data_IF_686884757499
#
_entry.id   IF_686884757499
#
_cell.length_a   1.000
_cell.length_b   1.000
_cell.length_c   1.000
_cell.angle_alpha   90.00
_cell.angle_beta   90.00
_cell.angle_gamma   90.00
#
_symmetry.space_group_name_H-M   'P 1'
#
loop_
_entity.id
_entity.type
_entity.pdbx_description
1 polymer ?
#
# COMPACT_ATOMS: atom_id res chain seq x y z
N UNK A 1 -28.04 4.27 -18.74
CA UNK A 1 -29.45 3.33 -18.96
C UNK A 1 -30.65 4.14 -17.44
N UNK A 2 -30.54 4.27 -16.06
CA UNK A 2 -31.15 4.78 -15.33
C UNK A 2 -31.46 6.67 -15.73
N UNK A 3 -30.17 7.14 -15.81
CA UNK A 3 -30.11 8.37 -16.47
C UNK A 3 -30.81 8.80 -17.86
N UNK A 4 -31.62 7.62 -18.61
CA UNK A 4 -32.37 7.70 -19.64
C UNK A 4 -33.95 7.28 -19.54
N UNK A 5 -33.74 6.72 -18.04
CA UNK A 5 -35.57 6.05 -18.08
C UNK A 5 -36.15 7.43 -17.06
N UNK A 6 -37.18 7.38 -17.93
CA UNK A 6 -38.05 8.84 -16.84
C UNK A 6 -38.56 8.35 -15.33
N UNK A 7 -38.45 9.46 -14.56
CA UNK A 7 -39.08 9.07 -13.38
C UNK A 7 -40.21 8.55 -12.62
N UNK A 8 -41.01 8.07 -13.92
CA UNK A 8 -42.58 7.52 -13.88
C UNK A 8 -42.19 6.46 -13.95
N UNK A 9 -41.25 5.83 -15.26
CA UNK A 9 -41.12 4.60 -15.34
C UNK A 9 -41.41 3.14 -14.02
N UNK A 10 -42.09 2.11 -14.40
CA UNK A 10 -42.43 1.61 -13.09
C UNK A 10 -40.89 0.34 -12.78
N UNK A 11 -40.03 0.21 -14.02
CA UNK A 11 -38.44 -0.30 -13.58
C UNK A 11 -37.66 0.86 -12.81
N UNK A 12 -37.65 1.56 -12.89
CA UNK A 12 -36.97 2.76 -12.32
C UNK A 12 -36.41 2.45 -10.47
N UNK A 13 -37.19 2.16 -10.31
CA UNK A 13 -36.68 1.96 -8.52
C UNK A 13 -35.99 0.40 -8.54
N UNK A 14 -36.79 -0.65 -9.34
CA UNK A 14 -35.66 -1.69 -9.65
C UNK A 14 -34.56 -1.45 -10.47
N UNK A 15 -34.23 -1.40 -11.59
CA UNK A 15 -33.11 -0.31 -11.95
C UNK A 15 -32.16 0.69 -10.91
N UNK A 16 -32.78 0.96 -10.15
CA UNK A 16 -31.56 1.96 -9.55
C UNK A 16 -31.56 0.89 -8.31
N UNK A 17 -31.67 -0.14 -7.39
CA UNK A 17 -31.41 -1.29 -6.58
C UNK A 17 -30.82 -1.89 -7.45
N UNK A 18 -31.05 -2.07 -8.87
CA UNK A 18 -29.35 -3.07 -9.18
C UNK A 18 -28.56 -2.76 -9.44
N UNK A 19 -28.26 -1.16 -9.86
CA UNK A 19 -27.26 -0.70 -10.01
C UNK A 19 -26.75 -0.40 -8.66
N UNK A 20 -27.08 -0.13 -7.17
CA UNK A 20 -26.72 -0.08 -6.16
C UNK A 20 -26.00 -1.01 -5.77
N UNK A 21 -26.87 -2.43 -5.69
CA UNK A 21 -26.43 -3.79 -5.37
C UNK A 21 -25.01 -4.23 -6.32
N UNK A 22 -24.80 -3.68 -7.93
CA UNK A 22 -23.30 -4.05 -8.75
C UNK A 22 -22.49 -2.68 -8.19
N UNK A 23 -23.07 -1.71 -7.38
CA UNK A 23 -21.84 -0.50 -6.70
C UNK A 23 -21.07 -0.97 -5.88
N UNK A 24 -21.58 -2.10 -5.15
CA UNK A 24 -21.69 -2.75 -3.96
C UNK A 24 -20.60 -3.79 -4.19
N UNK A 25 -21.02 -4.56 -4.93
CA UNK A 25 -19.91 -5.89 -5.59
C UNK A 25 -18.51 -5.32 -6.62
N UNK A 26 -19.06 -4.15 -6.90
CA UNK A 26 -18.17 -3.58 -7.71
C UNK A 26 -17.06 -2.75 -6.98
N UNK A 27 -17.34 -2.27 -6.04
CA UNK A 27 -16.66 -1.84 -4.71
C UNK A 27 -15.86 -2.87 -3.81
N UNK A 28 -16.38 -4.14 -4.06
CA UNK A 28 -15.64 -5.05 -2.98
C UNK A 28 -15.19 -5.96 -3.91
N UNK A 29 -15.11 -6.08 -4.84
CA UNK A 29 -13.76 -6.63 -5.96
C UNK A 29 -12.43 -5.85 -6.60
N UNK A 30 -12.87 -4.59 -6.02
CA UNK A 30 -11.81 -3.48 -6.52
C UNK A 30 -11.39 -3.63 -5.36
N UNK A 31 -11.44 -3.33 -4.08
CA UNK A 31 -10.73 -3.41 -2.50
C UNK A 31 -9.91 -4.75 -2.62
N UNK A 32 -10.67 -6.27 -2.93
CA UNK A 32 -9.96 -6.96 -3.03
C UNK A 32 -8.93 -6.89 -3.81
N UNK A 33 -9.37 -6.47 -5.17
CA UNK A 33 -7.82 -6.31 -6.07
C UNK A 33 -7.10 -5.48 -5.29
N UNK A 34 -6.85 -4.76 -4.83
CA UNK A 34 -6.36 -3.50 -4.07
C UNK A 34 -4.85 -3.97 -2.75
N UNK A 35 -6.02 -4.72 -2.09
CA UNK A 35 -5.17 -5.58 -1.26
C UNK A 35 -4.54 -6.67 -1.95
N UNK A 36 -4.70 -7.76 -2.71
CA UNK A 36 -3.71 -8.09 -3.24
C UNK A 36 -2.65 -7.67 -3.97
N UNK A 37 -2.74 -6.72 -4.77
CA UNK A 37 -1.94 -6.13 -5.17
C UNK A 37 -0.84 -5.85 -4.16
N UNK A 38 -1.02 -4.58 -2.95
CA UNK A 38 -0.81 -4.51 -1.96
C UNK A 38 0.24 -5.34 -1.19
N UNK A 39 0.04 -6.36 -1.21
CA UNK A 39 0.52 -7.82 -0.28
C UNK A 39 1.53 -8.47 -1.06
N UNK A 40 1.23 -7.86 -2.66
CA UNK A 40 2.60 -8.27 -3.46
C UNK A 40 3.53 -7.55 -3.65
N UNK A 41 2.96 -6.39 -3.52
CA UNK A 41 3.99 -5.19 -3.71
C UNK A 41 4.71 -5.25 -2.48
N UNK A 42 4.22 -5.74 -1.35
CA UNK A 42 4.76 -5.61 0.25
C UNK A 42 6.29 -6.97 0.30
N UNK A 43 5.73 -7.87 -0.49
CA UNK A 43 6.22 -9.17 -0.51
C UNK A 43 7.34 -9.27 -1.16
N UNK A 44 7.54 -8.38 -2.21
CA UNK A 44 8.56 -8.16 -3.50
C UNK A 44 9.92 -7.38 -2.80
N UNK A 45 8.97 -6.15 -1.88
CA UNK A 45 9.56 -5.47 -1.29
C UNK A 45 10.55 -6.53 0.15
N UNK A 46 9.91 -6.94 0.87
CA UNK A 46 10.53 -8.18 2.01
C UNK A 46 11.77 -8.40 0.80
N UNK A 47 11.61 -9.83 -0.16
CA UNK A 47 12.61 -10.40 -0.58
C UNK A 47 13.68 -9.48 -1.60
N UNK A 48 13.18 -8.00 -1.69
CA UNK A 48 14.79 -7.45 -2.38
C UNK A 48 15.55 -6.84 -1.37
N UNK A 49 16.03 -7.29 -0.36
CA UNK A 49 16.26 -6.58 1.22
C UNK A 49 16.97 -8.23 1.37
N UNK A 50 18.30 -7.99 1.19
CA UNK A 50 19.21 -9.17 1.76
C UNK A 50 19.07 -9.69 2.84
N UNK A 51 19.66 -9.02 3.67
CA UNK A 51 19.48 -9.05 5.26
C UNK A 51 18.83 -8.64 6.05
N UNK A 52 17.60 -8.71 5.70
CA UNK A 52 16.03 -8.01 6.52
C UNK A 52 16.26 -9.32 7.38
N UNK A 53 16.36 -8.65 8.64
CA UNK A 53 15.74 -9.22 10.38
C UNK A 53 14.90 -9.20 11.07
N UNK A 54 14.09 -9.89 11.09
CA UNK A 54 12.72 -9.88 11.73
C UNK A 54 12.10 -11.00 12.74
N UNK A 55 11.42 -10.84 13.55
CA UNK A 55 10.66 -12.07 14.02
C UNK A 55 10.52 -13.30 13.39
N UNK A 56 10.22 -14.41 13.87
CA UNK A 56 9.92 -15.64 13.24
C UNK A 56 8.51 -15.56 12.87
N UNK A 57 7.60 -15.77 12.21
CA UNK A 57 6.29 -15.71 11.53
C UNK A 57 5.82 -13.68 11.34
N UNK A 58 7.11 -12.97 11.26
CA UNK A 58 6.41 -11.54 11.06
C UNK A 58 6.99 -11.38 9.67
N UNK A 59 5.96 -10.19 9.09
CA UNK A 59 6.49 -10.17 7.24
C UNK A 59 6.09 -8.51 7.41
N UNK A 60 6.65 -7.94 6.40
CA UNK A 60 6.26 -6.85 6.27
C UNK A 60 5.17 -6.14 6.19
N UNK A 61 4.17 -6.85 5.98
CA UNK A 61 2.83 -6.78 6.01
C UNK A 61 2.08 -6.35 7.63
N UNK A 62 2.75 -7.00 8.69
CA UNK A 62 2.34 -6.64 9.88
C UNK A 62 3.10 -5.51 10.16
N UNK A 63 3.50 -4.89 9.94
CA UNK A 63 4.24 -3.55 9.99
C UNK A 63 3.35 -2.44 9.21
N UNK A 64 1.80 -2.74 8.60
CA UNK A 64 1.40 -2.00 7.68
C UNK A 64 1.62 -1.87 6.23
N UNK A 65 0.99 -0.53 5.53
CA UNK A 65 1.07 -0.40 4.32
C UNK A 65 2.47 0.29 3.89
N UNK A 66 3.16 -0.18 2.62
CA UNK A 66 4.23 0.76 2.08
C UNK A 66 3.44 1.98 1.62
N UNK A 67 3.66 3.21 2.12
CA UNK A 67 3.60 4.59 2.30
C UNK A 67 4.15 5.74 1.17
N UNK A 68 5.39 5.16 1.24
CA UNK A 68 6.40 5.47 -0.08
C UNK A 68 7.83 4.94 0.33
N UNK A 69 8.83 5.05 -1.16
CA UNK A 69 10.15 5.00 -1.01
C UNK A 69 10.72 5.52 -1.87
N UNK A 70 12.28 5.35 -1.64
CA UNK A 70 12.74 6.51 -2.47
C UNK A 70 14.26 6.41 -1.94
N UNK A 71 15.42 6.78 -2.61
CA UNK A 71 16.68 7.45 -2.48
C UNK A 71 16.56 8.78 -1.71
N UNK A 72 17.35 9.05 -0.19
CA UNK A 72 17.87 9.65 0.71
C UNK A 72 18.96 10.02 1.07
N UNK A 73 19.38 11.29 1.54
CA UNK A 73 20.61 11.22 1.98
C UNK A 73 20.68 11.68 3.18
N UNK A 74 20.67 10.66 4.06
CA UNK A 74 21.03 10.56 5.53
C UNK A 74 22.45 10.64 6.57
N UNK A 75 22.02 11.35 7.41
CA UNK A 75 23.52 11.18 8.67
C UNK A 75 23.27 10.49 9.67
N UNK A 76 23.89 9.68 10.27
CA UNK A 76 23.56 9.51 11.89
C UNK A 76 24.23 10.31 12.59
N UNK A 77 22.97 10.67 13.35
CA UNK A 77 23.45 11.79 14.58
C UNK A 77 23.01 10.94 15.83
N UNK A 78 24.06 10.94 17.08
CA UNK A 78 24.24 11.02 18.32
C UNK A 78 24.48 12.25 19.08
N UNK A 79 24.31 12.04 20.47
CA UNK A 79 24.22 13.05 21.30
C UNK A 79 25.88 13.71 21.16
N UNK A 80 26.98 12.74 21.00
CA UNK A 80 28.48 13.06 20.47
C UNK A 80 28.79 13.37 19.56
N UNK A 81 28.18 12.68 17.98
CA UNK A 81 28.98 12.73 16.86
C UNK A 81 27.87 12.95 15.71
N UNK A 82 28.28 13.56 14.85
CA UNK A 82 27.99 13.24 13.40
C UNK A 82 28.69 13.26 12.27
N UNK A 83 27.62 12.18 12.04
CA UNK A 83 28.33 11.07 10.95
C UNK A 83 27.92 11.85 9.09
N UNK A 84 28.76 11.40 8.49
CA UNK A 84 28.89 11.85 7.06
C UNK A 84 27.93 11.45 6.42
N UNK A 85 27.26 12.56 5.45
CA UNK A 85 26.02 12.44 4.87
C UNK A 85 26.04 11.02 4.09
N UNK A 86 25.49 10.12 3.97
CA UNK A 86 25.42 8.67 2.81
C UNK A 86 24.10 8.54 1.96
N UNK A 87 24.10 8.64 1.17
CA UNK A 87 22.91 8.18 0.26
C UNK A 87 22.24 6.71 0.65
N UNK A 88 20.88 6.50 0.87
CA UNK A 88 20.40 5.27 1.33
C UNK A 88 19.23 5.19 0.46
N UNK A 89 18.36 3.97 0.40
CA UNK A 89 17.02 3.47 0.31
C UNK A 89 16.03 3.79 1.28
N UNK A 90 15.34 4.26 1.35
CA UNK A 90 14.15 4.24 2.43
C UNK A 90 12.83 3.91 2.08
N UNK A 91 12.15 2.87 2.77
CA UNK A 91 11.16 2.41 2.96
C UNK A 91 10.48 2.65 3.71
N UNK A 92 9.19 3.24 3.71
CA UNK A 92 7.94 3.99 5.14
C UNK A 92 6.71 3.02 4.96
N UNK A 93 6.56 2.27 5.69
CA UNK A 93 5.87 1.91 6.00
C UNK A 93 4.61 2.41 7.45
N UNK A 94 3.26 1.84 7.77
CA UNK A 94 2.82 2.53 8.86
C UNK A 94 3.44 2.52 10.07
N UNK A 95 3.90 1.50 10.57
CA UNK A 95 4.54 1.44 11.90
C UNK A 95 6.30 1.61 12.18
N UNK A 96 6.61 1.35 10.88
CA UNK A 96 8.71 1.04 10.52
C UNK A 96 9.12 1.66 9.61
N UNK A 97 10.16 2.68 9.71
CA UNK A 97 10.92 2.85 8.53
C UNK A 97 11.95 1.88 8.37
N UNK A 98 12.42 1.41 6.71
CA UNK A 98 13.57 0.50 6.71
C UNK A 98 14.31 1.16 6.28
N UNK A 99 16.00 1.27 6.47
CA UNK A 99 16.92 2.11 5.77
C UNK A 99 17.78 1.05 5.28
N UNK A 100 18.01 0.93 3.86
CA UNK A 100 19.42 0.45 3.16
C UNK A 100 19.97 0.81 2.20
N UNK A 101 20.95 0.18 2.85
CA UNK A 101 22.36 0.43 1.89
C UNK A 101 22.30 0.04 -0.07
N UNK A 102 21.82 1.15 -0.65
CA UNK A 102 21.72 0.34 -2.06
C UNK A 102 22.69 -0.58 -2.67
N UNK A 103 22.99 -2.08 -2.87
CA UNK A 103 23.86 -2.50 -3.76
C UNK A 103 23.79 -2.08 -5.27
N UNK A 104 25.14 -1.44 -4.98
CA UNK A 104 25.09 -1.08 -6.27
C UNK A 104 26.41 -1.91 -6.82
#
# INVERSE_FOLDING_TARGET
>A
MIKSTPIDAPDRKSLELAKEAMDDVNSYVNEMKRDNETRQLITEVQNSITELTMPEDVTLMDYGRLNADGEVRLSESTSQQFGKMKTRHVFVFDKVLIICKANR
#
